data_IF_415502802135
#
_entry.id   IF_415502802135
#
_cell.length_a   1.000
_cell.length_b   1.000
_cell.length_c   1.000
_cell.angle_alpha   90.00
_cell.angle_beta   90.00
_cell.angle_gamma   90.00
#
_symmetry.space_group_name_H-M   'P 1'
#
loop_
_entity.id
_entity.type
_entity.pdbx_description
1 polymer ?
#
# COMPACT_ATOMS: atom_id res chain seq x y z
N UNK A 1 -21.51 -24.90 -0.18
CA UNK A 1 -20.77 -24.41 0.91
C UNK A 1 -21.63 -23.97 1.90
N UNK A 2 -21.63 -24.21 3.37
CA UNK A 2 -22.01 -23.49 4.27
C UNK A 2 -21.33 -22.10 4.65
N UNK A 3 -20.33 -21.76 4.27
CA UNK A 3 -20.59 -20.68 4.64
C UNK A 3 -20.94 -19.38 3.24
N UNK A 4 -21.05 -19.75 2.18
CA UNK A 4 -21.85 -19.18 1.20
C UNK A 4 -23.22 -19.15 1.20
N UNK A 5 -23.93 -20.04 1.98
CA UNK A 5 -25.23 -20.16 2.72
C UNK A 5 -25.66 -19.05 4.13
N UNK A 6 -24.14 -18.95 4.69
CA UNK A 6 -24.87 -18.22 6.01
C UNK A 6 -24.44 -16.93 4.92
N UNK A 7 -23.67 -16.40 4.50
CA UNK A 7 -23.55 -15.24 3.39
C UNK A 7 -24.79 -14.51 2.84
N UNK A 8 -25.21 -15.45 2.09
CA UNK A 8 -27.03 -15.39 1.58
C UNK A 8 -27.87 -15.19 2.52
N UNK A 9 -27.63 -15.77 3.36
CA UNK A 9 -28.84 -15.62 4.36
C UNK A 9 -29.01 -14.34 4.89
N UNK A 10 -27.67 -14.04 5.13
CA UNK A 10 -27.32 -12.48 6.03
C UNK A 10 -27.83 -11.44 4.81
N UNK A 11 -26.86 -11.23 3.64
CA UNK A 11 -27.49 -10.49 2.74
C UNK A 11 -29.29 -10.59 2.60
N UNK A 12 -29.72 -11.56 2.66
CA UNK A 12 -31.44 -11.34 2.35
C UNK A 12 -31.84 -10.86 3.56
N UNK A 13 -31.54 -10.71 4.61
CA UNK A 13 -31.70 -10.14 6.11
C UNK A 13 -32.26 -9.18 6.26
N UNK A 14 -30.96 -8.47 5.42
CA UNK A 14 -30.33 -7.19 5.60
C UNK A 14 -30.73 -6.22 4.87
N UNK A 15 -31.04 -6.94 3.28
CA UNK A 15 -32.06 -6.26 2.61
C UNK A 15 -33.29 -6.03 2.80
N UNK A 16 -33.86 -7.43 3.14
CA UNK A 16 -35.37 -7.28 3.56
C UNK A 16 -36.13 -6.73 5.18
N UNK A 17 -34.44 -5.71 5.90
CA UNK A 17 -35.33 -4.58 7.05
C UNK A 17 -35.37 -3.14 6.36
N UNK A 18 -35.47 -3.01 4.81
CA UNK A 18 -36.15 -1.59 4.73
C UNK A 18 -35.20 -0.35 5.05
N UNK A 19 -33.80 -0.65 4.46
CA UNK A 19 -32.49 0.13 4.95
C UNK A 19 -32.37 0.83 4.11
N UNK A 20 -31.86 1.64 4.22
CA UNK A 20 -31.98 2.68 2.65
C UNK A 20 -30.55 2.51 2.34
N UNK A 21 -29.73 1.42 2.57
CA UNK A 21 -28.52 1.02 2.22
C UNK A 21 -28.58 -0.38 2.23
N UNK A 22 -28.70 -1.07 1.00
CA UNK A 22 -28.30 -2.14 0.53
C UNK A 22 -27.13 -3.20 0.20
N UNK A 23 -27.11 -4.40 0.75
CA UNK A 23 -25.80 -4.90 0.59
C UNK A 23 -25.62 -6.08 -0.53
N UNK A 24 -24.82 -6.34 -0.66
CA UNK A 24 -24.10 -7.52 -1.97
C UNK A 24 -23.25 -8.24 -1.71
N UNK A 25 -23.11 -10.26 -1.95
CA UNK A 25 -22.44 -10.80 -1.62
C UNK A 25 -20.96 -10.28 -2.56
N UNK A 26 -20.03 -10.20 -2.20
CA UNK A 26 -18.91 -10.19 -2.99
C UNK A 26 -18.29 -11.09 -2.90
N UNK A 27 -16.83 -11.44 -4.01
CA UNK A 27 -16.23 -12.55 -4.77
C UNK A 27 -14.89 -11.95 -3.89
N UNK A 28 -14.79 -13.21 -3.04
CA UNK A 28 -12.94 -13.04 -2.58
C UNK A 28 -11.69 -12.81 -3.26
N UNK A 29 -11.78 -12.66 -4.52
CA UNK A 29 -10.73 -11.88 -5.27
C UNK A 29 -10.86 -10.83 -5.09
N UNK A 30 -12.55 -10.21 -5.69
CA UNK A 30 -12.72 -8.97 -6.35
C UNK A 30 -12.02 -8.09 -4.77
N UNK A 31 -12.34 -8.76 -3.39
CA UNK A 31 -12.13 -8.05 -2.35
C UNK A 31 -10.79 -8.08 -2.12
N UNK A 32 -9.94 -8.96 -2.64
CA UNK A 32 -8.50 -9.14 -1.93
C UNK A 32 -7.61 -8.15 -3.33
N UNK A 33 -8.45 -8.18 -4.45
CA UNK A 33 -8.21 -6.92 -5.59
C UNK A 33 -8.10 -5.55 -4.72
N UNK A 34 -9.18 -5.23 -4.41
CA UNK A 34 -9.80 -4.00 -4.04
C UNK A 34 -8.86 -3.71 -2.97
N UNK A 35 -8.70 -4.60 -1.81
CA UNK A 35 -7.56 -4.51 -0.87
C UNK A 35 -6.01 -4.17 -1.36
N UNK A 36 -5.50 -5.01 -1.68
CA UNK A 36 -4.23 -4.82 -2.31
C UNK A 36 -3.88 -3.44 -3.64
N UNK A 37 -5.15 -2.58 -4.01
CA UNK A 37 -4.77 -1.50 -5.01
C UNK A 37 -4.93 0.14 -3.79
N UNK A 38 -5.87 -0.39 -2.63
CA UNK A 38 -5.73 1.29 -1.76
C UNK A 38 -4.77 0.74 -0.68
N UNK A 39 -4.48 -0.22 -0.45
CA UNK A 39 -3.56 -0.12 0.75
C UNK A 39 -1.81 0.22 0.37
N UNK A 40 -1.78 1.32 0.28
CA UNK A 40 -0.80 2.12 0.57
C UNK A 40 -0.22 2.15 1.88
N UNK A 41 0.56 1.67 2.59
CA UNK A 41 1.17 1.59 3.68
C UNK A 41 2.43 3.30 4.43
N UNK A 42 3.71 3.15 3.71
CA UNK A 42 4.62 3.63 3.78
C UNK A 42 4.62 5.01 3.32
N UNK A 43 4.34 5.00 2.24
CA UNK A 43 3.84 6.44 1.23
C UNK A 43 2.62 7.40 1.59
N UNK A 44 1.39 6.93 1.68
CA UNK A 44 0.51 7.65 2.50
C UNK A 44 1.19 8.46 3.86
N UNK A 45 1.76 7.38 4.79
CA UNK A 45 2.10 8.20 6.06
C UNK A 45 3.02 8.92 5.62
N UNK A 46 4.19 8.91 4.87
CA UNK A 46 5.20 9.85 4.37
C UNK A 46 4.50 11.07 4.04
N UNK A 47 3.59 11.12 3.11
CA UNK A 47 3.15 12.06 2.40
C UNK A 47 2.16 12.41 3.81
N UNK A 48 1.34 12.11 4.63
CA UNK A 48 0.76 12.95 5.65
C UNK A 48 1.60 13.89 6.51
N UNK A 49 2.62 12.69 6.77
CA UNK A 49 3.81 14.04 7.52
C UNK A 49 4.65 14.83 6.57
N UNK A 50 4.41 14.76 5.65
CA UNK A 50 4.83 16.47 4.72
C UNK A 50 3.41 17.23 4.56
N UNK A 51 2.23 16.90 4.77
CA UNK A 51 1.09 17.83 4.87
C UNK A 51 0.41 17.89 3.61
N UNK A 52 0.73 16.36 2.51
CA UNK A 52 0.20 16.05 1.54
C UNK A 52 -1.06 15.47 1.46
N UNK A 53 -2.08 15.83 0.99
CA UNK A 53 -3.08 14.64 1.04
C UNK A 53 -2.79 13.20 -0.11
N UNK A 54 -4.13 12.68 0.76
CA UNK A 54 -3.70 11.14 0.26
C UNK A 54 -4.19 11.22 -1.58
N UNK A 55 -4.62 11.88 -2.20
CA UNK A 55 -4.65 11.76 -3.19
C UNK A 55 -3.59 12.82 -4.21
N UNK A 56 -2.34 12.84 -3.64
CA UNK A 56 -1.27 14.03 -4.21
C UNK A 56 -0.72 12.91 -5.40
N UNK A 57 -0.37 13.77 -5.85
CA UNK A 57 0.56 13.67 -7.51
C UNK A 57 2.00 12.63 -7.18
N UNK A 58 2.62 12.77 -6.13
CA UNK A 58 3.60 11.99 -5.91
C UNK A 58 2.88 10.05 -5.32
N UNK A 59 1.91 10.30 -4.52
CA UNK A 59 1.22 9.05 -3.96
C UNK A 59 0.47 8.04 -5.08
N UNK A 60 0.07 9.06 -6.07
CA UNK A 60 -1.06 8.17 -7.26
C UNK A 60 0.47 7.83 -8.47
N UNK A 61 1.69 8.93 -8.61
CA UNK A 61 2.60 7.91 -9.28
C UNK A 61 2.86 6.72 -8.95
N UNK A 62 3.36 7.04 -7.46
CA UNK A 62 4.01 5.49 -6.98
C UNK A 62 2.71 4.15 -6.97
N UNK A 63 1.99 4.41 -7.04
CA UNK A 63 0.88 3.54 -6.68
C UNK A 63 0.44 2.96 -8.13
N UNK A 64 0.56 3.94 -8.53
CA UNK A 64 0.55 3.45 -11.07
C UNK A 64 1.42 2.97 -11.17
N UNK A 65 2.69 3.09 -10.65
CA UNK A 65 4.33 2.37 -10.75
C UNK A 65 4.31 0.86 -10.52
N UNK A 66 4.04 0.80 -9.03
CA UNK A 66 3.58 -0.32 -8.50
C UNK A 66 2.77 -1.20 -9.39
N UNK A 67 1.37 -1.08 -9.23
CA UNK A 67 0.30 -1.88 -10.01
C UNK A 67 0.65 -1.94 -11.43
N UNK A 68 1.09 -0.87 -12.47
CA UNK A 68 1.47 -1.11 -13.77
C UNK A 68 2.83 -1.72 -14.32
N UNK A 69 3.90 -1.37 -13.65
CA UNK A 69 5.08 -1.66 -13.76
C UNK A 69 5.70 -2.66 -13.28
N UNK A 70 5.95 -2.47 -11.95
CA UNK A 70 6.69 -3.02 -10.89
C UNK A 70 6.01 -4.72 -10.71
N UNK A 71 4.60 -4.97 -10.53
CA UNK A 71 4.10 -6.59 -10.81
C UNK A 71 4.53 -6.63 -11.83
N UNK A 72 4.76 -6.53 -12.93
CA UNK A 72 4.99 -7.09 -14.30
C UNK A 72 6.30 -7.29 -14.61
N UNK A 73 7.50 -7.09 -13.47
CA UNK A 73 8.68 -7.01 -13.31
C UNK A 73 9.10 -9.20 -12.87
N UNK A 74 10.50 -9.33 -13.24
CA UNK A 74 10.64 -10.25 -12.81
C UNK A 74 11.02 -10.19 -10.98
N UNK A 75 10.44 -10.54 -10.75
CA UNK A 75 10.59 -11.19 -8.81
C UNK A 75 9.98 -9.65 -8.40
N UNK A 76 9.05 -8.62 -9.03
CA UNK A 76 8.43 -7.70 -8.83
C UNK A 76 7.33 -8.24 -7.94
N UNK A 77 6.72 -9.08 -8.43
CA UNK A 77 5.41 -9.52 -7.15
C UNK A 77 5.53 -9.92 -5.86
N UNK A 78 6.94 -10.61 -5.67
CA UNK A 78 7.55 -10.69 -4.48
C UNK A 78 7.85 -9.38 -3.72
N UNK A 79 8.81 -8.64 -4.02
CA UNK A 79 8.86 -6.98 -3.90
C UNK A 79 7.74 -6.54 -3.53
N UNK A 80 6.66 -6.79 -3.86
CA UNK A 80 4.99 -6.30 -3.77
C UNK A 80 4.84 -6.73 -2.22
N UNK A 81 4.50 -8.00 -2.23
CA UNK A 81 4.37 -8.81 -1.68
C UNK A 81 4.70 -8.57 0.21
N UNK A 82 6.11 -8.80 -0.38
CA UNK A 82 7.41 -8.59 1.01
C UNK A 82 6.55 -7.07 1.54
N UNK A 83 6.80 -5.80 0.49
CA UNK A 83 6.34 -4.66 0.51
C UNK A 83 4.75 -4.63 1.85
N UNK A 84 3.80 -5.37 1.49
CA UNK A 84 2.29 -5.55 2.00
C UNK A 84 2.38 -6.00 3.33
N UNK A 85 3.41 -7.21 3.15
CA UNK A 85 3.62 -7.92 4.50
C UNK A 85 4.10 -6.97 5.88
N UNK A 86 5.10 -6.64 5.36
CA UNK A 86 6.01 -5.50 6.49
C UNK A 86 5.42 -4.06 6.71
N UNK A 87 4.79 -3.17 5.77
CA UNK A 87 4.56 -1.86 5.53
C UNK A 87 3.81 -1.44 6.63
N UNK A 88 2.68 -2.39 7.05
CA UNK A 88 2.34 -2.09 8.58
C UNK A 88 2.70 -1.84 9.78
N UNK A 89 3.34 -2.64 10.11
CA UNK A 89 4.26 -2.78 11.17
C UNK A 89 5.45 -1.76 11.19
N UNK A 90 5.76 -1.33 9.74
CA UNK A 90 6.83 -0.39 9.93
C UNK A 90 6.18 0.87 10.11
N UNK A 91 5.22 1.03 9.51
CA UNK A 91 4.11 2.70 10.24
C UNK A 91 3.86 2.58 11.16
N UNK A 92 3.46 1.29 12.38
CA UNK A 92 3.05 1.41 13.32
C UNK A 92 4.56 1.79 14.00
N UNK A 93 5.29 1.17 14.29
CA UNK A 93 6.70 1.56 14.73
C UNK A 93 7.16 2.53 15.05
N UNK A 94 7.09 3.18 13.47
CA UNK A 94 7.56 4.42 12.74
C UNK A 94 6.54 5.63 13.79
N UNK A 95 5.79 5.65 13.88
CA UNK A 95 4.29 6.23 14.61
C UNK A 95 4.18 6.48 15.96
N UNK A 96 5.26 5.43 16.54
CA UNK A 96 5.74 5.16 17.86
C UNK A 96 6.81 6.14 18.62
N UNK A 97 7.60 6.42 17.51
CA UNK A 97 8.96 7.16 17.53
C UNK A 97 8.45 8.85 17.74
N UNK A 98 9.14 9.69 19.21
CA UNK A 98 9.38 10.96 19.22
C UNK A 98 9.90 11.57 17.83
N UNK A 99 10.26 11.36 16.99
CA UNK A 99 11.32 11.47 16.12
C UNK A 99 10.60 11.04 14.69
N UNK A 100 9.26 10.61 14.77
CA UNK A 100 8.55 10.30 13.38
C UNK A 100 8.45 11.06 12.16
N UNK A 101 8.39 12.59 12.67
CA UNK A 101 8.57 13.41 11.44
C UNK A 101 9.48 13.39 10.83
N UNK A 102 10.99 13.40 11.76
CA UNK A 102 12.42 13.35 10.54
C UNK A 102 12.38 11.85 10.16
N UNK A 103 11.96 11.04 10.51
CA UNK A 103 12.51 8.95 9.85
C UNK A 103 10.96 9.42 8.80
N UNK A 104 10.25 10.18 8.58
CA UNK A 104 9.29 9.86 7.55
C UNK A 104 9.89 11.23 6.34
N UNK A 105 10.64 12.24 6.66
CA UNK A 105 11.14 13.16 6.15
C UNK A 105 12.86 12.26 5.40
N UNK A 106 13.34 11.58 5.87
CA UNK A 106 14.30 10.71 5.14
C UNK A 106 13.78 9.83 4.63
N UNK A 107 12.76 9.10 5.13
CA UNK A 107 12.32 7.53 3.74
C UNK A 107 12.17 8.99 2.42
N UNK A 108 11.32 10.19 2.53
CA UNK A 108 10.88 10.82 1.66
C UNK A 108 12.15 10.90 0.88
N UNK A 109 13.19 12.03 1.26
CA UNK A 109 14.59 12.43 0.53
C UNK A 109 15.29 11.20 0.25
N UNK A 110 15.50 10.44 0.97
CA UNK A 110 16.34 8.75 0.39
C UNK A 110 16.01 8.06 -0.56
N UNK A 111 13.79 7.61 -0.74
CA UNK A 111 13.73 6.69 -1.51
C UNK A 111 12.58 7.51 -2.30
N UNK A 112 11.54 7.56 -2.03
CA UNK A 112 10.22 8.16 -2.35
C UNK A 112 10.14 9.20 -3.83
N UNK A 113 11.09 9.94 -3.20
CA UNK A 113 11.72 11.40 -4.01
C UNK A 113 12.41 10.70 -5.34
N UNK A 114 13.30 10.19 -4.66
CA UNK A 114 14.12 9.49 -5.91
C UNK A 114 13.56 8.77 -6.38
N UNK A 115 12.37 8.33 -6.01
CA UNK A 115 11.51 7.31 -6.90
C UNK A 115 10.57 7.77 -8.14
N UNK A 116 10.02 8.87 -7.77
CA UNK A 116 9.25 9.78 -8.54
C UNK A 116 9.75 10.40 -9.49
N UNK A 117 11.25 11.02 -9.27
CA UNK A 117 11.92 11.28 -10.27
C UNK A 117 12.72 10.55 -11.40
N UNK A 118 13.10 9.17 -11.18
CA UNK A 118 13.33 8.31 -11.86
C UNK A 118 12.01 7.92 -13.35
N UNK A 119 10.60 7.56 -12.25
CA UNK A 119 9.48 7.56 -12.89
C UNK A 119 8.96 8.69 -14.04
N UNK A 120 9.05 10.07 -13.34
CA UNK A 120 8.90 11.36 -14.19
C UNK A 120 10.29 11.31 -15.66
N UNK A 121 11.27 10.76 -15.08
CA UNK A 121 12.53 10.83 -16.01
C UNK A 121 12.46 9.16 -17.15
N UNK A 122 10.93 8.58 -17.07
CA UNK A 122 10.40 7.33 -17.86
C UNK A 122 12.21 6.32 -17.19
N UNK A 123 12.94 6.55 -16.45
CA UNK A 123 13.88 5.36 -16.01
C UNK A 123 13.38 4.49 -14.89
N UNK A 124 12.60 3.37 -15.40
CA UNK A 124 11.28 3.01 -14.44
C UNK A 124 12.57 1.66 -13.88
N UNK A 125 13.58 1.49 -14.69
CA UNK A 125 14.92 0.31 -13.88
C UNK A 125 15.28 0.69 -12.40
N UNK A 126 15.86 2.12 -12.62
CA UNK A 126 16.16 2.74 -11.73
C UNK A 126 15.46 3.33 -10.39
N UNK A 127 14.02 3.22 -10.87
CA UNK A 127 13.13 3.36 -9.74
C UNK A 127 12.82 2.25 -8.89
N UNK A 128 12.62 0.80 -9.63
CA UNK A 128 12.94 -0.28 -8.98
C UNK A 128 14.17 -0.55 -8.15
N UNK A 129 15.44 -0.32 -8.60
CA UNK A 129 16.49 -0.66 -7.77
C UNK A 129 16.15 0.19 -6.00
N UNK A 130 15.60 1.37 -6.00
CA UNK A 130 15.73 2.41 -4.77
C UNK A 130 14.28 1.60 -4.34
N UNK A 131 13.93 1.33 -4.92
CA UNK A 131 12.34 0.80 -4.39
C UNK A 131 12.56 -0.73 -3.62
N UNK A 132 13.17 -1.35 -4.27
CA UNK A 132 13.61 -2.38 -3.93
C UNK A 132 14.65 -2.08 -2.21
N UNK A 133 15.40 -1.15 -2.36
CA UNK A 133 16.31 -1.08 -1.42
C UNK A 133 15.63 -0.73 -0.37
N UNK A 134 14.64 0.06 -0.84
CA UNK A 134 13.98 1.04 0.39
C UNK A 134 13.05 -0.14 1.46
N UNK A 135 12.25 -1.59 0.45
CA UNK A 135 12.32 -2.29 1.16
C UNK A 135 13.23 -3.14 2.08
N UNK A 136 13.62 -3.63 1.33
CA UNK A 136 15.06 -4.39 2.27
C UNK A 136 15.39 -3.54 3.39
N UNK A 137 15.43 -2.21 3.57
CA UNK A 137 16.10 -1.23 4.13
C UNK A 137 15.22 -1.34 5.17
N UNK A 138 14.14 -0.70 5.11
CA UNK A 138 13.23 -0.42 6.15
C UNK A 138 12.97 -1.95 6.75
N UNK A 139 12.80 -3.19 6.12
CA UNK A 139 12.46 -4.46 6.79
C UNK A 139 13.92 -4.72 7.92
N UNK A 140 14.96 -4.37 7.31
CA UNK A 140 16.40 -4.70 8.17
C UNK A 140 16.14 -3.75 9.55
N UNK A 141 15.69 -2.38 9.29
CA UNK A 141 15.90 -1.53 10.24
C UNK A 141 14.82 -1.66 11.56
N UNK A 142 13.68 -2.28 11.05
CA UNK A 142 12.28 -2.49 11.58
C UNK A 142 11.74 -3.31 12.36
N UNK A 143 12.69 -4.88 11.49
CA UNK A 143 11.80 -6.29 11.99
C UNK A 143 12.88 -6.63 12.35
N UNK A 144 14.49 -6.49 12.02
CA UNK A 144 15.33 -7.23 12.69
C UNK A 144 16.39 -6.79 13.61
N UNK A 145 15.85 -5.74 13.75
CA UNK A 145 17.37 -4.96 14.60
C UNK A 145 16.55 -4.84 15.92
#
# INVERSE_FOLDING_TARGET
DACEEIVDCMVERWNDHDLELKISKSEFEQIQGGFKSRLCYITPAVCASLGKPDNCYELNLMRRYRDEYLVNQEGGEEIVAEYYDIAPTIVNRINRMENSEDVYADIWNHYLHPCVSMIESDNLEACRKIYTDMVYSLRRKYLFS
#
